data_IF_376420762690
#
_entry.id   IF_376420762690
#
_cell.length_a   1.000
_cell.length_b   1.000
_cell.length_c   1.000
_cell.angle_alpha   90.00
_cell.angle_beta   90.00
_cell.angle_gamma   90.00
#
_symmetry.space_group_name_H-M   'P 1'
#
loop_
_entity.id
_entity.type
_entity.pdbx_description
1 polymer ?
#
# COMPACT_ATOMS: atom_id res chain seq x y z
N UNK A 1 29.60 24.22 2.11
CA UNK A 1 28.03 24.00 2.47
C UNK A 1 27.09 25.27 1.49
N UNK A 2 27.72 26.50 1.41
CA UNK A 2 27.13 27.11 1.15
C UNK A 2 26.73 27.46 -0.63
N UNK A 3 28.08 27.07 -1.28
CA UNK A 3 27.72 26.13 -2.83
C UNK A 3 26.77 26.00 -3.32
N UNK A 4 26.77 24.47 -2.34
CA UNK A 4 25.57 23.18 -2.45
C UNK A 4 24.37 23.38 -2.22
N UNK A 5 24.00 24.56 -1.31
CA UNK A 5 22.86 25.00 -0.93
C UNK A 5 22.30 26.30 -2.17
N UNK A 6 23.32 26.97 -3.10
CA UNK A 6 23.14 27.57 -3.97
C UNK A 6 22.52 27.34 -5.01
N UNK A 7 23.27 25.79 -5.62
CA UNK A 7 22.81 25.13 -6.65
C UNK A 7 22.12 24.26 -6.61
N UNK A 8 21.39 23.69 -5.64
CA UNK A 8 20.40 23.23 -5.07
C UNK A 8 19.04 24.30 -5.07
N UNK A 9 18.94 25.26 -4.61
CA UNK A 9 18.40 26.53 -4.87
C UNK A 9 18.12 26.76 -6.63
N UNK A 10 19.07 26.84 -7.39
CA UNK A 10 18.89 27.54 -8.69
C UNK A 10 18.68 26.00 -9.50
N UNK A 11 18.49 24.53 -9.05
CA UNK A 11 17.93 23.84 -9.54
C UNK A 11 16.28 23.85 -9.87
N UNK A 12 16.07 24.18 -8.20
CA UNK A 12 14.96 24.18 -7.77
C UNK A 12 13.58 25.58 -8.61
N UNK A 13 14.19 26.44 -9.05
CA UNK A 13 14.07 27.74 -9.68
C UNK A 13 13.94 27.30 -11.35
N UNK A 14 15.06 26.48 -11.55
CA UNK A 14 14.78 25.49 -13.18
C UNK A 14 13.35 24.84 -13.25
N UNK A 15 13.26 24.04 -12.40
CA UNK A 15 12.71 23.08 -12.20
C UNK A 15 11.01 23.83 -12.10
N UNK A 16 10.74 24.74 -11.44
CA UNK A 16 9.75 25.54 -11.72
C UNK A 16 9.45 26.41 -12.87
N UNK A 17 10.08 26.77 -13.26
CA UNK A 17 10.21 27.84 -14.57
C UNK A 17 9.99 26.73 -15.61
N UNK A 18 10.67 25.64 -15.97
CA UNK A 18 10.47 24.64 -16.53
C UNK A 18 8.71 24.74 -16.58
N UNK A 19 8.27 24.33 -15.71
CA UNK A 19 6.58 23.39 -15.56
C UNK A 19 5.95 24.76 -15.91
N UNK A 20 5.95 26.40 -15.32
CA UNK A 20 5.62 27.27 -15.63
C UNK A 20 5.45 27.76 -17.15
N UNK A 21 6.51 27.24 -17.85
CA UNK A 21 6.46 27.55 -19.26
C UNK A 21 6.16 26.04 -19.95
N UNK A 22 5.52 24.83 -19.80
CA UNK A 22 4.91 24.36 -20.20
C UNK A 22 3.78 24.54 -19.79
N UNK A 23 2.87 25.28 -18.61
CA UNK A 23 1.52 25.44 -18.09
C UNK A 23 0.94 26.56 -19.20
N UNK A 24 2.49 27.44 -19.73
CA UNK A 24 1.72 28.13 -20.46
C UNK A 24 1.92 28.13 -22.07
N UNK A 25 2.48 27.50 -22.51
CA UNK A 25 2.53 26.76 -23.96
C UNK A 25 1.20 26.21 -24.14
N UNK A 26 0.18 25.23 -22.74
CA UNK A 26 -0.78 24.64 -23.26
C UNK A 26 -1.67 25.39 -23.05
N UNK A 27 -1.91 26.12 -22.05
CA UNK A 27 -2.78 27.34 -22.41
C UNK A 27 -2.98 28.17 -23.59
N UNK A 28 -1.56 28.41 -24.21
CA UNK A 28 -1.63 29.19 -25.67
C UNK A 28 -2.44 27.60 -26.21
N UNK A 29 -2.02 27.04 -26.53
CA UNK A 29 -2.65 25.95 -27.59
C UNK A 29 -3.81 25.35 -27.32
N UNK A 30 -4.51 26.03 -25.73
CA UNK A 30 -6.22 25.74 -25.49
C UNK A 30 -6.47 26.58 -26.15
N UNK A 31 -6.00 28.14 -25.86
CA UNK A 31 -6.83 29.10 -26.75
C UNK A 31 -6.93 28.97 -28.12
N UNK A 32 -5.86 28.87 -28.80
CA UNK A 32 -5.77 28.28 -30.03
C UNK A 32 -6.12 27.39 -31.09
N UNK A 33 -7.24 27.04 -29.75
CA UNK A 33 -8.27 25.20 -30.59
C UNK A 33 -7.52 24.09 -30.94
N UNK A 34 -5.93 24.33 -30.75
CA UNK A 34 -5.43 23.13 -31.04
C UNK A 34 -5.89 21.93 -30.54
N UNK A 35 -6.79 21.75 -29.78
CA UNK A 35 -7.69 20.38 -29.37
C UNK A 35 -9.09 20.77 -30.09
N UNK A 36 -8.83 20.63 -31.12
CA UNK A 36 -10.17 20.26 -31.91
C UNK A 36 -10.22 19.03 -32.10
N UNK A 37 -11.67 18.29 -31.80
CA UNK A 37 -11.20 16.30 -31.72
C UNK A 37 -11.06 16.04 -33.05
N UNK A 38 -11.28 16.77 -34.22
CA UNK A 38 -10.57 16.44 -35.45
C UNK A 38 -9.35 16.34 -35.30
N UNK A 39 -8.28 16.99 -34.77
CA UNK A 39 -6.71 16.96 -34.58
C UNK A 39 -6.29 15.96 -33.93
N UNK A 40 -6.99 15.51 -32.76
CA UNK A 40 -6.66 14.99 -31.89
C UNK A 40 -6.90 13.37 -32.23
N UNK A 41 -8.03 13.36 -33.24
CA UNK A 41 -8.38 11.61 -33.88
C UNK A 41 -7.60 12.31 -34.96
N UNK A 42 -7.31 12.68 -35.67
CA UNK A 42 -6.26 12.86 -36.87
C UNK A 42 -4.79 12.48 -36.74
N UNK A 43 -4.44 12.63 -35.12
CA UNK A 43 -3.25 12.05 -34.52
C UNK A 43 -3.29 11.08 -34.04
N UNK A 44 -4.56 10.51 -33.36
CA UNK A 44 -4.00 8.94 -33.02
C UNK A 44 -4.43 8.26 -34.48
N UNK A 45 -4.88 9.03 -35.36
CA UNK A 45 -5.76 8.03 -36.96
C UNK A 45 -3.88 8.07 -37.63
N UNK A 46 -3.14 8.72 -37.21
CA UNK A 46 -1.77 9.00 -38.15
C UNK A 46 -1.34 7.91 -37.27
N UNK A 47 -0.89 8.00 -36.00
CA UNK A 47 -0.41 7.10 -34.79
C UNK A 47 -0.83 5.70 -34.95
N UNK A 48 -1.65 5.03 -36.15
CA UNK A 48 -2.31 4.02 -35.96
C UNK A 48 -1.97 3.80 -37.84
N UNK A 49 -1.32 4.48 -38.52
CA UNK A 49 -1.22 4.20 -39.90
C UNK A 49 -2.23 4.69 -40.78
N UNK A 50 -3.82 5.23 -40.33
CA UNK A 50 -4.29 5.58 -41.25
C UNK A 50 -4.68 7.11 -41.34
N UNK A 51 -3.80 7.98 -42.53
CA UNK A 51 -3.87 9.32 -43.16
C UNK A 51 -5.49 9.64 -42.67
N UNK A 52 -5.48 10.82 -42.27
CA UNK A 52 -6.60 11.49 -42.68
C UNK A 52 -6.66 12.24 -43.38
N UNK A 53 -7.69 11.96 -44.58
CA UNK A 53 -7.29 13.09 -45.75
C UNK A 53 -7.71 14.46 -45.02
N UNK A 54 -6.75 15.42 -45.11
CA UNK A 54 -6.87 16.62 -44.89
C UNK A 54 -8.18 17.42 -45.34
N UNK A 55 -9.05 18.27 -44.46
CA UNK A 55 -10.23 18.52 -44.92
C UNK A 55 -10.34 19.91 -45.62
N UNK A 56 -9.77 19.87 -46.72
CA UNK A 56 -9.26 21.08 -47.56
C UNK A 56 -8.34 20.46 -49.35
N UNK A 57 -8.54 19.15 -49.30
CA UNK A 57 -8.03 18.56 -50.72
C UNK A 57 -9.34 18.48 -51.53
N UNK A 58 -10.12 19.37 -51.85
CA UNK A 58 -10.84 19.07 -52.91
C UNK A 58 -10.17 18.28 -53.83
N UNK A 59 -9.87 17.29 -53.91
CA UNK A 59 -9.54 16.33 -55.47
C UNK A 59 -10.85 16.91 -56.43
N UNK A 60 -9.75 17.42 -57.82
CA UNK A 60 -10.73 17.07 -58.86
C UNK A 60 -11.94 16.58 -58.84
N UNK A 61 -12.76 15.78 -59.52
CA UNK A 61 -13.46 14.73 -59.85
C UNK A 61 -12.98 14.24 -61.00
N UNK A 62 -11.92 12.91 -60.81
CA UNK A 62 -11.67 12.18 -61.66
C UNK A 62 -12.99 11.62 -62.48
N UNK A 63 -12.51 11.42 -63.76
CA UNK A 63 -14.10 11.11 -64.58
C UNK A 63 -14.53 9.58 -64.03
N UNK A 64 -15.73 9.75 -64.15
CA UNK A 64 -16.10 8.14 -63.70
C UNK A 64 -15.95 7.12 -65.44
N UNK A 65 -14.53 6.76 -65.34
CA UNK A 65 -14.38 6.10 -66.38
C UNK A 65 -15.87 4.47 -66.32
N UNK A 66 -16.45 4.47 -66.65
CA UNK A 66 -17.38 3.42 -67.16
C UNK A 66 -16.62 1.97 -67.00
N UNK A 67 -16.37 1.61 -66.26
CA UNK A 67 -15.86 0.24 -65.97
C UNK A 67 -16.86 -0.97 -66.65
N UNK A 68 -16.01 -1.16 -67.93
CA UNK A 68 -16.06 -2.46 -68.44
C UNK A 68 -16.14 -3.56 -67.44
N UNK A 69 -17.36 -4.27 -67.02
CA UNK A 69 -17.03 -5.58 -66.29
C UNK A 69 -16.80 -6.85 -66.93
N UNK A 70 -14.99 -6.50 -66.95
CA UNK A 70 -14.15 -7.36 -67.59
C UNK A 70 -14.47 -8.68 -66.69
N UNK A 71 -15.10 -9.98 -66.86
CA UNK A 71 -15.90 -11.00 -66.24
C UNK A 71 -14.34 -11.54 -66.39
N UNK A 72 -14.44 -11.91 -64.51
CA UNK A 72 -12.79 -12.91 -64.43
C UNK A 72 -12.76 -14.25 -64.91
N UNK A 73 -11.79 -14.73 -65.30
CA UNK A 73 -11.29 -15.80 -65.40
C UNK A 73 -11.86 -16.80 -64.83
N UNK A 74 -11.96 -18.07 -65.15
CA UNK A 74 -11.99 -19.01 -63.94
C UNK A 74 -10.73 -19.02 -63.27
N UNK A 75 -9.91 -19.67 -63.81
CA UNK A 75 -8.19 -19.21 -62.99
C UNK A 75 -8.23 -18.20 -61.85
N UNK A 76 -8.04 -16.95 -62.23
CA UNK A 76 -8.19 -16.01 -61.50
C UNK A 76 -9.08 -16.07 -60.20
N UNK A 77 -10.62 -16.74 -60.30
CA UNK A 77 -11.28 -17.01 -59.46
C UNK A 77 -10.62 -18.12 -58.32
N UNK A 78 -10.11 -18.81 -58.90
CA UNK A 78 -9.89 -20.05 -58.16
C UNK A 78 -8.69 -19.36 -56.97
N UNK A 79 -7.58 -18.41 -58.23
CA UNK A 79 -6.26 -17.73 -57.31
C UNK A 79 -6.92 -17.01 -56.12
N UNK A 80 -7.76 -16.13 -56.63
CA UNK A 80 -8.57 -15.14 -55.18
C UNK A 80 -9.07 -16.28 -54.30
N UNK A 81 -9.68 -17.27 -54.44
CA UNK A 81 -9.93 -17.95 -53.55
C UNK A 81 -9.18 -18.84 -52.46
N UNK A 82 -7.85 -18.89 -53.38
CA UNK A 82 -6.82 -19.87 -52.47
C UNK A 82 -6.39 -18.57 -51.42
N UNK A 83 -5.90 -17.71 -52.44
CA UNK A 83 -5.24 -16.61 -51.27
C UNK A 83 -6.28 -16.44 -50.13
N UNK A 84 -7.26 -15.98 -50.29
CA UNK A 84 -8.19 -15.49 -49.06
C UNK A 84 -8.33 -16.74 -47.98
N UNK A 85 -8.39 -18.13 -48.75
CA UNK A 85 -8.60 -19.36 -47.77
C UNK A 85 -7.24 -19.27 -46.52
N UNK A 86 -6.30 -18.94 -47.42
CA UNK A 86 -4.72 -18.94 -46.61
C UNK A 86 -4.68 -17.71 -45.89
N UNK A 87 -4.91 -16.39 -45.98
CA UNK A 87 -5.54 -15.22 -45.15
C UNK A 87 -6.30 -15.74 -44.21
N UNK A 88 -7.40 -16.26 -44.22
CA UNK A 88 -8.03 -16.56 -43.51
C UNK A 88 -7.29 -17.44 -42.33
N UNK A 89 -6.49 -18.84 -42.76
CA UNK A 89 -5.80 -19.68 -42.02
C UNK A 89 -4.69 -18.69 -40.86
N UNK A 90 -3.83 -17.84 -41.32
CA UNK A 90 -3.00 -17.31 -41.19
C UNK A 90 -3.80 -16.03 -40.20
N UNK A 91 -4.59 -15.68 -39.95
CA UNK A 91 -5.57 -15.01 -39.14
C UNK A 91 -5.99 -15.60 -37.94
N UNK A 92 -6.64 -17.28 -38.19
CA UNK A 92 -7.07 -17.91 -37.58
C UNK A 92 -5.87 -18.47 -36.68
N UNK A 93 -4.38 -19.10 -36.98
CA UNK A 93 -3.38 -19.44 -36.29
C UNK A 93 -2.69 -17.82 -35.25
N UNK A 94 -3.02 -16.82 -36.11
CA UNK A 94 -2.56 -15.56 -35.13
C UNK A 94 -3.52 -15.28 -33.72
N UNK A 95 -4.82 -15.67 -34.14
CA UNK A 95 -5.50 -15.34 -32.82
C UNK A 95 -5.55 -16.52 -32.16
N UNK A 96 -5.35 -17.39 -32.48
CA UNK A 96 -5.07 -18.80 -31.69
C UNK A 96 -3.98 -18.85 -30.57
N UNK A 97 -2.49 -17.77 -31.44
CA UNK A 97 -1.39 -17.76 -30.67
C UNK A 97 -1.90 -16.34 -29.69
N UNK A 98 -2.32 -15.12 -29.88
CA UNK A 98 -2.39 -14.21 -28.99
C UNK A 98 -3.85 -14.55 -28.06
N UNK A 99 -4.41 -15.55 -28.08
CA UNK A 99 -5.35 -16.51 -26.83
C UNK A 99 -4.34 -17.15 -25.99
N UNK A 100 -3.33 -17.60 -26.49
CA UNK A 100 -2.39 -18.53 -25.93
C UNK A 100 -1.77 -17.37 -24.84
N UNK A 101 -1.25 -16.46 -25.31
CA UNK A 101 -0.34 -15.77 -25.07
C UNK A 101 -1.28 -14.79 -23.94
N UNK A 102 -2.07 -14.31 -24.24
CA UNK A 102 -2.74 -13.88 -23.46
C UNK A 102 -3.18 -14.40 -21.93
N UNK A 103 -3.27 -15.64 -21.93
CA UNK A 103 -3.90 -16.64 -21.15
C UNK A 103 -2.31 -17.00 -20.03
N UNK A 104 -1.57 -16.97 -20.94
CA UNK A 104 0.06 -16.82 -20.00
C UNK A 104 0.44 -15.72 -19.02
N UNK A 105 0.31 -14.41 -20.15
CA UNK A 105 0.32 -12.95 -19.32
C UNK A 105 -0.83 -13.20 -18.25
N UNK A 106 -1.79 -13.08 -18.03
CA UNK A 106 -2.77 -13.85 -17.01
C UNK A 106 -2.60 -14.38 -16.25
N UNK A 107 -1.81 -15.67 -16.33
CA UNK A 107 -1.51 -16.72 -15.41
C UNK A 107 -0.57 -15.85 -14.59
N UNK A 108 0.54 -15.08 -15.37
CA UNK A 108 1.55 -14.50 -14.69
C UNK A 108 1.11 -13.14 -13.85
N UNK A 109 0.34 -12.78 -14.39
CA UNK A 109 -0.56 -11.55 -13.21
C UNK A 109 -0.87 -12.14 -12.21
N UNK A 110 -1.30 -13.44 -11.82
CA UNK A 110 -1.93 -14.15 -11.13
C UNK A 110 -1.12 -14.48 -9.84
N UNK A 111 -0.18 -14.92 -10.58
CA UNK A 111 1.07 -15.52 -9.39
C UNK A 111 2.17 -14.22 -9.25
N UNK A 112 1.76 -13.20 -9.67
CA UNK A 112 3.08 -12.12 -9.42
C UNK A 112 2.06 -11.33 -8.26
N UNK A 113 0.72 -10.81 -8.22
CA UNK A 113 -0.15 -10.64 -6.97
C UNK A 113 -0.24 -11.37 -5.67
N UNK A 114 -0.30 -12.83 -6.15
CA UNK A 114 -0.24 -13.90 -5.05
C UNK A 114 1.50 -13.32 -4.34
N UNK A 115 2.63 -13.14 -5.10
CA UNK A 115 3.97 -12.83 -4.89
C UNK A 115 3.70 -11.49 -3.80
N UNK A 116 3.04 -10.64 -4.21
CA UNK A 116 3.06 -9.22 -3.73
C UNK A 116 2.49 -9.15 -2.14
N UNK A 117 1.20 -10.00 -2.22
CA UNK A 117 -0.08 -10.29 -0.92
C UNK A 117 1.50 -11.34 -0.27
N UNK A 118 1.47 -12.43 -0.74
CA UNK A 118 2.82 -12.73 0.75
C UNK A 118 3.80 -11.64 1.36
N UNK A 119 3.90 -10.71 0.09
CA UNK A 119 5.61 -10.13 0.54
C UNK A 119 5.04 -8.28 1.23
N UNK A 120 3.97 -8.50 1.27
CA UNK A 120 2.98 -6.95 1.78
C UNK A 120 2.60 -8.33 3.02
N UNK A 121 2.31 -9.57 3.07
CA UNK A 121 1.53 -9.70 4.78
C UNK A 121 3.11 -10.47 5.91
N UNK A 122 4.01 -10.62 4.89
CA UNK A 122 5.45 -10.59 5.23
C UNK A 122 5.97 -9.08 5.94
N UNK A 123 5.75 -7.97 5.24
CA UNK A 123 6.29 -6.84 5.91
C UNK A 123 5.77 -6.58 7.00
N UNK A 124 4.23 -6.90 6.87
CA UNK A 124 3.70 -6.36 7.97
C UNK A 124 3.67 -6.86 9.22
N UNK A 125 3.76 -8.21 9.13
CA UNK A 125 4.45 -9.22 10.30
C UNK A 125 5.77 -8.80 10.91
N UNK A 126 6.40 -8.49 10.39
CA UNK A 126 7.75 -7.88 10.27
C UNK A 126 7.60 -6.13 11.30
N UNK A 127 6.87 -5.52 10.71
CA UNK A 127 6.93 -4.18 11.54
C UNK A 127 6.07 -4.23 12.82
N UNK A 128 4.81 -5.05 12.97
CA UNK A 128 4.14 -5.73 14.31
C UNK A 128 5.51 -5.82 15.06
N UNK A 129 6.18 -7.07 14.50
CA UNK A 129 7.46 -7.90 15.74
C UNK A 129 8.22 -6.67 15.99
N UNK A 130 8.35 -5.73 14.96
CA UNK A 130 9.64 -5.00 15.46
C UNK A 130 8.87 -3.81 16.23
N UNK A 131 7.71 -3.36 16.05
CA UNK A 131 7.11 -2.68 17.37
C UNK A 131 6.83 -3.06 18.61
N UNK A 132 6.63 -4.82 18.40
CA UNK A 132 6.29 -5.38 19.96
C UNK A 132 7.72 -5.48 20.46
N UNK A 133 8.81 -5.69 19.95
CA UNK A 133 10.35 -5.68 20.05
C UNK A 133 10.65 -4.56 21.03
N UNK A 134 10.44 -3.35 20.10
CA UNK A 134 10.92 -1.65 20.62
C UNK A 134 9.86 -1.33 22.17
N UNK A 135 8.36 -1.95 21.72
CA UNK A 135 7.81 -1.62 23.22
C UNK A 135 8.16 -2.03 24.33
N UNK A 136 8.34 -3.64 24.21
CA UNK A 136 9.04 -4.32 25.33
C UNK A 136 10.81 -3.94 25.55
N UNK A 137 11.32 -3.30 24.94
CA UNK A 137 12.65 -2.70 25.32
C UNK A 137 12.29 -1.41 26.03
N UNK A 138 11.55 -0.48 25.74
CA UNK A 138 11.21 0.65 26.44
C UNK A 138 10.71 0.46 27.64
N UNK A 139 9.87 -0.37 27.76
CA UNK A 139 8.74 -1.29 29.21
C UNK A 139 10.53 -1.90 30.13
N UNK A 140 11.28 -2.63 29.47
CA UNK A 140 12.49 -3.11 29.99
C UNK A 140 13.22 -1.76 30.48
N UNK A 141 13.68 -0.80 29.79
CA UNK A 141 14.09 0.97 30.35
C UNK A 141 13.78 1.16 31.16
N UNK A 142 11.89 1.25 31.30
CA UNK A 142 11.71 1.94 32.04
C UNK A 142 10.99 1.64 33.48
N UNK A 143 11.13 0.32 33.36
CA UNK A 143 11.50 -1.00 35.06
C UNK A 143 12.77 -0.95 35.56
N UNK A 144 14.21 -0.79 34.30
CA UNK A 144 15.77 -0.45 34.70
C UNK A 144 15.34 1.12 35.55
N UNK A 145 14.73 2.24 34.99
CA UNK A 145 14.54 3.21 35.71
C UNK A 145 14.07 3.35 37.11
N UNK A 146 12.37 2.55 37.15
CA UNK A 146 11.76 2.33 38.22
C UNK A 146 12.66 1.97 39.35
N UNK A 147 13.25 1.01 39.01
CA UNK A 147 13.94 0.34 40.01
C UNK A 147 15.10 0.86 40.31
N UNK A 148 15.79 1.90 39.45
CA UNK A 148 16.67 2.70 40.17
C UNK A 148 16.28 3.89 41.09
N UNK A 149 15.30 4.54 40.64
CA UNK A 149 14.65 5.28 41.67
C UNK A 149 14.15 5.29 42.90
N UNK A 150 13.90 5.98 43.83
CA UNK A 150 13.60 5.83 45.41
C UNK A 150 11.66 5.30 45.18
N UNK A 151 11.75 4.41 45.91
CA UNK A 151 10.01 3.84 46.29
C UNK A 151 9.21 4.47 46.09
N UNK A 152 9.22 6.27 46.54
CA UNK A 152 8.07 6.89 46.98
C UNK A 152 7.96 7.46 45.17
N UNK A 153 9.64 7.92 44.56
CA UNK A 153 9.22 8.69 43.54
C UNK A 153 8.55 7.30 42.33
N UNK A 154 8.92 6.53 42.47
CA UNK A 154 8.64 5.34 41.75
C UNK A 154 6.39 4.93 41.80
N UNK A 155 6.07 5.14 42.89
CA UNK A 155 4.91 5.27 43.38
C UNK A 155 4.36 6.51 42.07
N UNK A 156 4.56 7.52 42.67
CA UNK A 156 4.38 8.75 41.53
C UNK A 156 4.27 8.69 40.03
N UNK A 157 5.76 8.29 39.62
CA UNK A 157 5.91 8.09 38.66
C UNK A 157 4.66 6.29 37.96
N UNK A 158 4.17 5.61 38.44
CA UNK A 158 3.12 4.71 38.41
C UNK A 158 1.70 5.60 38.02
N UNK A 159 1.35 6.30 39.08
CA UNK A 159 -0.01 7.20 39.22
C UNK A 159 0.39 8.23 38.15
N UNK A 160 1.08 8.92 37.70
CA UNK A 160 1.41 9.72 36.39
C UNK A 160 0.89 9.03 35.23
N UNK A 161 1.50 7.97 35.23
CA UNK A 161 1.52 6.62 34.14
C UNK A 161 -0.13 6.21 33.97
N UNK A 162 -0.52 6.25 34.66
CA UNK A 162 -2.48 5.90 35.02
C UNK A 162 -3.33 6.95 34.58
N UNK A 163 -2.50 8.08 34.93
CA UNK A 163 -3.34 9.69 34.51
C UNK A 163 -3.38 10.08 33.68
N UNK A 164 -1.70 10.18 32.59
CA UNK A 164 -1.37 10.61 31.67
C UNK A 164 -1.87 9.73 30.61
N UNK A 165 -2.03 8.27 30.23
CA UNK A 165 -2.82 7.92 29.69
C UNK A 165 -4.19 8.55 29.00
N UNK A 166 -4.37 8.86 27.79
CA UNK A 166 -5.14 9.50 27.77
C UNK A 166 -6.39 8.68 27.43
N UNK A 167 -7.01 9.09 28.44
CA UNK A 167 -8.55 9.19 28.81
C UNK A 167 -9.95 10.11 27.86
N UNK A 168 -9.50 9.41 27.14
CA UNK A 168 -10.48 9.89 25.35
C UNK A 168 -11.89 10.39 26.48
N UNK A 169 -12.51 11.44 26.23
CA UNK A 169 -14.00 11.90 26.69
C UNK A 169 -14.60 10.84 26.74
N UNK A 170 -15.32 9.79 27.49
CA UNK A 170 -16.57 9.30 26.99
C UNK A 170 -16.75 7.88 26.67
N UNK A 171 -15.47 7.55 26.47
CA UNK A 171 -15.47 5.67 26.24
C UNK A 171 -14.51 4.98 26.42
N UNK A 172 -14.62 3.72 27.62
CA UNK A 172 -14.09 3.11 27.95
C UNK A 172 -13.07 1.94 26.23
N UNK A 173 -11.85 3.44 26.08
CA UNK A 173 -11.35 2.39 24.89
C UNK A 173 -10.32 1.59 25.25
N UNK A 174 -9.77 1.01 24.13
CA UNK A 174 -8.81 -0.24 24.44
C UNK A 174 -7.16 0.34 24.91
N UNK A 175 -6.88 1.70 25.28
CA UNK A 175 -5.81 2.18 25.59
C UNK A 175 -5.34 2.54 26.81
N UNK A 176 -6.62 2.83 27.53
CA UNK A 176 -6.67 2.45 29.50
C UNK A 176 -6.63 1.43 29.73
N UNK A 177 -7.29 0.30 28.73
CA UNK A 177 -6.56 -1.21 29.58
C UNK A 177 -5.00 -1.51 28.76
N UNK A 178 -4.32 -0.45 28.21
CA UNK A 178 -3.05 -0.81 27.35
C UNK A 178 -2.28 -0.52 28.70
N UNK A 179 -1.86 0.92 29.14
CA UNK A 179 -1.52 1.47 30.35
C UNK A 179 -1.95 0.88 31.72
N UNK A 180 -2.69 -0.01 32.04
CA UNK A 180 -2.84 -0.40 33.35
C UNK A 180 -2.25 -2.11 32.91
N UNK A 181 -2.17 -2.54 32.05
CA UNK A 181 -1.52 -3.76 31.63
C UNK A 181 -0.17 -3.70 31.55
N UNK A 182 0.63 -2.39 30.55
CA UNK A 182 2.12 -2.27 31.14
C UNK A 182 2.26 -1.75 32.15
N UNK A 183 1.72 -1.62 33.01
CA UNK A 183 2.29 -1.02 34.70
C UNK A 183 2.36 -2.71 35.47
N UNK A 184 1.18 -3.57 34.83
CA UNK A 184 0.68 -4.71 35.87
C UNK A 184 2.42 -5.61 35.07
N UNK A 185 2.48 -5.97 34.14
CA UNK A 185 3.61 -6.71 32.89
C UNK A 185 5.04 -6.14 34.01
N UNK A 186 4.83 -4.77 33.95
CA UNK A 186 6.34 -4.17 35.09
C UNK A 186 6.28 -4.41 36.10
N UNK A 187 5.51 -4.02 36.78
CA UNK A 187 5.42 -5.20 38.49
C UNK A 187 5.43 -6.25 38.49
N UNK A 188 5.17 -7.11 37.34
CA UNK A 188 5.10 -8.68 37.67
C UNK A 188 6.58 -9.00 37.40
N UNK A 189 6.98 -8.18 36.41
CA UNK A 189 8.42 -8.02 35.92
C UNK A 189 9.72 -8.03 37.12
N UNK A 190 9.51 -7.13 38.06
CA UNK A 190 9.78 -6.76 39.36
C UNK A 190 10.31 -7.73 40.10
N UNK A 191 11.37 -7.87 40.93
CA UNK A 191 11.63 -8.65 42.02
C UNK A 191 10.72 -7.98 43.05
N UNK A 192 10.57 -9.31 44.00
CA UNK A 192 9.53 -9.12 45.01
C UNK A 192 10.05 -8.03 46.83
N UNK A 193 11.17 -8.10 46.36
CA UNK A 193 11.82 -7.32 47.51
C UNK A 193 11.56 -5.54 47.06
N UNK A 194 11.72 -5.13 45.86
CA UNK A 194 11.64 -3.79 45.53
C UNK A 194 9.63 -3.58 45.01
N UNK A 195 9.56 -4.87 44.77
CA UNK A 195 7.69 -4.71 44.31
C UNK A 195 6.65 -4.34 46.01
N UNK A 196 7.57 -4.98 46.80
CA UNK A 196 6.82 -5.21 48.31
C UNK A 196 7.05 -3.38 49.17
N UNK A 197 8.25 -3.01 48.62
CA UNK A 197 8.74 -1.73 49.08
C UNK A 197 7.83 -0.61 48.20
N UNK A 198 7.72 -0.62 47.34
CA UNK A 198 6.88 0.32 46.04
C UNK A 198 5.53 0.38 46.82
N UNK A 199 4.88 -0.94 46.71
CA UNK A 199 3.22 -1.28 47.32
C UNK A 199 3.32 -0.74 48.55
N UNK A 200 4.24 -0.76 49.45
CA UNK A 200 3.92 -0.16 50.71
C UNK A 200 3.98 1.22 50.95
N UNK A 201 4.29 2.11 49.73
CA UNK A 201 4.15 3.86 49.83
C UNK A 201 3.11 3.83 49.28
N UNK A 202 1.82 3.21 48.81
CA UNK A 202 0.58 3.45 48.38
C UNK A 202 0.11 3.61 49.88
N UNK A 203 -0.11 4.71 50.48
CA UNK A 203 -1.19 4.99 51.75
C UNK A 203 -2.38 5.82 51.52
N UNK A 204 -2.63 6.75 50.46
CA UNK A 204 -4.00 7.12 50.86
C UNK A 204 -4.63 6.24 50.18
N UNK A 205 -6.12 6.60 50.68
CA UNK A 205 -7.43 6.23 50.40
C UNK A 205 -8.01 5.66 48.49
N UNK A 206 -7.63 7.04 48.08
CA UNK A 206 -7.75 6.82 46.70
C UNK A 206 -6.75 5.88 45.95
N UNK A 207 -5.31 5.68 46.67
CA UNK A 207 -4.48 5.37 45.88
C UNK A 207 -4.41 3.88 46.35
N UNK A 208 -5.44 3.25 47.14
CA UNK A 208 -5.54 1.62 47.76
C UNK A 208 -6.71 1.57 46.71
N UNK A 209 -7.40 1.99 46.39
CA UNK A 209 -8.34 1.42 44.82
C UNK A 209 -7.79 1.42 43.69
N UNK A 210 -7.41 2.50 43.35
CA UNK A 210 -6.31 2.27 42.09
C UNK A 210 -5.21 0.80 42.15
N UNK A 211 -4.89 0.48 43.43
CA UNK A 211 -3.81 -0.59 43.45
C UNK A 211 -4.55 -1.88 44.09
N UNK A 212 -5.87 -1.90 44.49
CA UNK A 212 -6.21 -3.17 44.30
C UNK A 212 -7.06 -3.44 42.88
N UNK A 213 -7.61 -2.35 42.39
CA UNK A 213 -7.50 -2.97 40.36
C UNK A 213 -6.34 -3.33 39.98
N UNK A 214 -5.25 -2.90 40.32
CA UNK A 214 -3.83 -3.46 39.58
C UNK A 214 -3.76 -5.08 39.84
N UNK A 215 -4.16 -4.97 41.33
CA UNK A 215 -4.14 -6.34 41.96
C UNK A 215 -5.07 -7.48 41.48
N UNK A 216 -6.03 -6.83 41.22
CA UNK A 216 -7.06 -7.60 40.48
C UNK A 216 -6.52 -8.16 38.60
N UNK A 217 -6.16 -7.17 38.30
CA UNK A 217 -5.48 -7.09 36.56
C UNK A 217 -4.46 -8.03 36.59
N UNK A 218 -3.55 -7.94 38.25
CA UNK A 218 -2.21 -9.15 38.03
C UNK A 218 -2.65 -10.36 38.56
N UNK A 219 -4.41 -10.27 39.17
CA UNK A 219 -4.75 -12.00 39.33
C UNK A 219 -5.41 -12.53 38.06
N UNK A 220 -6.07 -11.45 37.27
CA UNK A 220 -6.95 -11.93 36.19
C UNK A 220 -6.39 -11.74 34.86
N UNK A 221 -4.93 -11.24 34.84
CA UNK A 221 -4.32 -11.11 33.74
C UNK A 221 -4.44 -12.30 32.78
N UNK A 222 -4.65 -12.12 31.23
CA UNK A 222 -4.83 -13.09 29.91
C UNK A 222 -3.65 -13.47 29.49
N UNK A 223 -2.50 -13.27 30.02
CA UNK A 223 -0.89 -13.61 29.38
C UNK A 223 -0.85 -14.79 29.01
N UNK A 224 -1.34 -15.49 30.17
CA UNK A 224 -1.17 -17.17 29.89
C UNK A 224 -2.12 -17.50 28.66
N UNK A 225 -3.25 -17.17 28.72
CA UNK A 225 -4.23 -17.42 27.55
C UNK A 225 -3.98 -17.28 26.17
N UNK A 226 -3.01 -15.85 25.98
CA UNK A 226 -2.82 -15.79 24.72
C UNK A 226 -1.50 -16.58 24.00
N UNK A 227 -1.01 -16.66 25.23
CA UNK A 227 0.66 -17.69 25.36
C UNK A 227 -0.08 -18.81 24.62
N UNK A 228 -1.16 -19.52 25.51
CA UNK A 228 -1.67 -20.51 24.80
C UNK A 228 -2.52 -20.47 23.36
N UNK A 229 -3.14 -19.75 23.41
CA UNK A 229 -4.30 -19.84 21.68
C UNK A 229 -3.55 -19.49 20.96
N UNK A 230 -1.98 -18.75 20.41
CA UNK A 230 -0.90 -18.69 19.70
C UNK A 230 -0.46 -19.89 19.91
N UNK A 231 -0.01 -21.23 20.91
CA UNK A 231 0.18 -22.18 20.83
C UNK A 231 -0.28 -23.34 20.07
N UNK A 232 -1.59 -22.64 20.52
CA UNK A 232 -2.82 -23.81 19.78
C UNK A 232 -2.81 -23.33 18.42
N UNK A 233 -3.48 -22.03 18.19
CA UNK A 233 -3.42 -21.90 16.28
C UNK A 233 -1.82 -22.49 15.86
N UNK A 234 -0.88 -22.43 16.21
CA UNK A 234 0.66 -23.06 15.38
C UNK A 234 0.34 -24.10 15.63
N UNK A 235 0.01 -25.03 16.56
CA UNK A 235 -0.62 -26.63 16.34
C UNK A 235 -1.60 -27.05 15.22
N UNK A 236 -2.98 -26.13 15.66
CA UNK A 236 -3.91 -26.73 14.46
C UNK A 236 -3.56 -25.96 12.93
N UNK A 237 -2.31 -24.96 12.64
CA UNK A 237 -2.21 -24.89 11.15
C UNK A 237 -0.81 -25.90 11.02
N UNK A 238 -0.69 -26.51 11.88
CA UNK A 238 0.31 -27.56 11.55
C UNK A 238 0.00 -29.32 11.07
N UNK A 239 -1.15 -29.20 12.00
CA UNK A 239 -2.06 -30.82 11.67
C UNK A 239 -3.04 -30.71 10.35
N UNK A 240 -3.03 -29.27 9.53
CA UNK A 240 -3.75 -29.28 8.23
C UNK A 240 -2.41 -29.47 7.25
N UNK A 241 -1.44 -29.40 7.77
CA UNK A 241 -0.47 -29.73 6.22
C UNK A 241 -0.08 -31.03 6.33
N UNK A 242 -0.72 -32.27 7.13
CA UNK A 242 0.16 -33.77 6.60
C UNK A 242 -1.16 -34.37 6.11
#
# INVERSE_FOLDING_TARGET
MKIVRLLGMGLLYLCVATVLAQGVVMAMLWWKGAFSDDRVVAMFAALHGIHPESPGAASPAAPQDEHLHEQPSLAEISKKRLLASLDLSLRETTLDKSLIDLRILEQQIVVENERLKQWQEGMDKRIARALDTVLDSSLQELLQTLMAISPKQAKEQILKMLETAPAGEGTATVEDTRAMNDVVRMLKAMPMDKRKKILGEFKSAPEIEKLAEILREIRLSPLEMEMLRDSRKQLEGNEGKR
#
